data_IF_359901625658
#
_entry.id   IF_359901625658
#
_cell.length_a   1.000
_cell.length_b   1.000
_cell.length_c   1.000
_cell.angle_alpha   90.00
_cell.angle_beta   90.00
_cell.angle_gamma   90.00
#
_symmetry.space_group_name_H-M   'P 1'
#
loop_
_entity.id
_entity.type
_entity.pdbx_description
1 polymer ?
#
# COMPACT_ATOMS: atom_id res chain seq x y z
N UNK A 1 -21.14 -25.02 28.89
CA UNK A 1 -19.37 -25.04 27.81
C UNK A 1 -19.54 -24.57 26.66
N UNK A 2 -19.68 -23.82 27.01
CA UNK A 2 -20.21 -22.70 25.73
C UNK A 2 -18.94 -22.68 24.66
N UNK A 3 -19.09 -23.16 23.35
CA UNK A 3 -18.49 -23.45 22.14
C UNK A 3 -17.99 -21.95 21.36
N UNK A 4 -16.48 -22.35 22.02
CA UNK A 4 -15.47 -21.32 21.83
C UNK A 4 -15.56 -21.14 20.08
N UNK A 5 -15.94 -22.33 19.14
CA UNK A 5 -15.72 -22.15 17.89
C UNK A 5 -16.53 -21.91 17.20
N UNK A 6 -17.28 -20.71 17.70
CA UNK A 6 -18.02 -19.55 16.54
C UNK A 6 -17.63 -18.19 16.89
N UNK A 7 -16.57 -18.19 17.57
CA UNK A 7 -16.16 -16.68 17.94
C UNK A 7 -14.42 -16.73 17.22
N UNK A 8 -14.22 -15.91 16.40
CA UNK A 8 -13.18 -15.39 15.77
C UNK A 8 -12.49 -14.44 16.07
N UNK A 9 -11.38 -13.83 16.30
CA UNK A 9 -10.92 -12.72 16.68
C UNK A 9 -10.84 -12.06 15.63
N UNK A 10 -11.22 -10.67 15.51
CA UNK A 10 -10.98 -9.68 13.95
C UNK A 10 -9.63 -9.01 14.07
N UNK A 11 -9.34 -9.10 12.58
CA UNK A 11 -7.72 -8.66 12.32
C UNK A 11 -7.59 -6.91 11.79
N UNK A 12 -8.75 -6.71 12.12
CA UNK A 12 -8.57 -4.98 11.76
C UNK A 12 -8.40 -4.70 13.39
N UNK A 13 -8.75 -4.80 14.86
CA UNK A 13 -8.10 -4.25 15.64
C UNK A 13 -6.86 -4.94 15.97
N UNK A 14 -6.31 -6.17 15.41
CA UNK A 14 -4.45 -6.72 15.54
C UNK A 14 -3.66 -5.23 14.88
N UNK A 15 -4.59 -4.85 13.51
CA UNK A 15 -3.83 -3.70 12.57
C UNK A 15 -3.51 -2.67 13.25
N UNK A 16 -4.71 -2.18 13.56
CA UNK A 16 -4.71 -0.93 14.38
C UNK A 16 -3.40 -0.96 15.72
N UNK A 17 -3.51 -2.10 16.75
CA UNK A 17 -2.63 -1.84 17.50
C UNK A 17 -0.96 -1.80 16.85
N UNK A 18 -0.98 -2.98 15.92
CA UNK A 18 0.46 -2.80 15.51
C UNK A 18 0.97 -1.72 14.86
N UNK A 19 -0.12 -1.05 14.05
CA UNK A 19 0.31 0.54 13.89
C UNK A 19 0.41 1.78 14.91
N UNK A 20 -0.33 1.57 16.15
CA UNK A 20 0.08 1.98 17.20
C UNK A 20 1.73 2.49 17.47
N UNK A 21 1.45 0.94 18.11
CA UNK A 21 3.02 0.57 18.36
C UNK A 21 4.13 1.00 17.20
N UNK A 22 3.82 0.82 16.04
CA UNK A 22 4.98 1.00 15.19
C UNK A 22 5.27 3.07 15.17
N UNK A 23 4.07 3.67 15.43
CA UNK A 23 3.61 5.16 15.52
C UNK A 23 4.39 5.78 16.79
N UNK A 24 4.63 4.90 17.87
CA UNK A 24 4.89 5.08 18.69
C UNK A 24 6.76 5.08 18.76
N UNK A 25 6.73 3.82 18.17
CA UNK A 25 8.62 3.65 18.29
C UNK A 25 9.20 4.64 17.32
N UNK A 26 8.31 4.78 15.94
CA UNK A 26 9.33 5.85 15.13
C UNK A 26 8.72 7.88 15.98
N UNK A 27 8.19 7.62 16.79
CA UNK A 27 7.95 8.87 17.81
C UNK A 27 9.08 9.03 18.63
N UNK A 28 9.73 7.65 19.68
CA UNK A 28 10.49 7.82 20.24
C UNK A 28 12.03 7.80 19.48
N UNK A 29 12.51 7.17 18.56
CA UNK A 29 13.57 6.97 17.61
C UNK A 29 13.91 8.83 17.26
N UNK A 30 12.69 9.36 17.04
CA UNK A 30 12.57 10.51 16.24
C UNK A 30 12.85 12.01 17.64
N UNK A 31 12.68 11.59 18.85
CA UNK A 31 12.63 12.30 19.39
C UNK A 31 14.47 11.92 20.32
N UNK A 32 14.71 10.62 20.44
CA UNK A 32 16.28 10.31 20.41
C UNK A 32 17.43 11.10 19.39
N UNK A 33 16.68 10.93 18.18
CA UNK A 33 17.81 11.77 17.18
C UNK A 33 17.41 13.27 17.10
N UNK A 34 16.65 14.18 17.44
CA UNK A 34 15.88 15.45 17.54
C UNK A 34 15.70 15.70 16.03
N UNK A 35 15.30 14.52 15.43
CA UNK A 35 14.42 15.33 14.25
C UNK A 35 13.41 15.26 14.11
N UNK A 36 12.68 16.01 13.83
CA UNK A 36 10.67 15.76 13.32
C UNK A 36 10.53 14.82 12.71
N UNK A 37 9.70 14.01 13.07
CA UNK A 37 8.86 12.30 12.55
C UNK A 37 8.40 13.38 11.32
N UNK A 38 8.38 13.13 10.08
CA UNK A 38 7.82 12.90 8.99
C UNK A 38 6.47 12.80 8.95
N UNK A 39 5.01 13.85 8.72
CA UNK A 39 3.88 13.56 9.15
C UNK A 39 3.44 12.90 8.06
N UNK A 40 4.08 12.05 7.45
CA UNK A 40 4.04 11.10 6.02
C UNK A 40 4.00 9.66 7.21
N UNK A 41 4.98 9.42 7.67
CA UNK A 41 5.20 8.12 8.52
C UNK A 41 4.40 8.21 9.71
N UNK A 42 3.65 9.34 10.29
CA UNK A 42 2.60 8.76 11.41
C UNK A 42 0.87 8.78 10.93
N UNK A 43 0.66 9.96 9.60
CA UNK A 43 -0.16 9.79 9.51
C UNK A 43 -0.36 9.31 8.40
N UNK A 44 -1.47 8.20 7.74
CA UNK A 44 -2.19 7.21 6.12
C UNK A 44 -2.36 8.41 5.46
N UNK A 45 -1.42 8.35 4.14
CA UNK A 45 -1.55 9.33 3.47
C UNK A 45 -2.53 8.55 2.17
N UNK A 46 -3.13 9.07 1.11
CA UNK A 46 -3.82 8.33 -0.07
C UNK A 46 -2.59 8.14 -0.56
N UNK A 47 -2.78 7.28 -1.74
CA UNK A 47 -1.59 6.98 -2.89
C UNK A 47 -1.38 8.27 -3.89
N UNK A 48 0.01 9.60 -3.66
CA UNK A 48 -0.32 10.16 -4.48
C UNK A 48 0.01 10.03 -6.19
N UNK A 49 0.44 11.27 -6.82
CA UNK A 49 0.44 10.12 -8.32
C UNK A 49 1.72 9.49 -8.34
N UNK A 50 2.22 8.95 -9.16
CA UNK A 50 3.36 8.26 -9.57
C UNK A 50 4.31 8.56 -10.23
N UNK A 51 5.51 8.69 -9.51
CA UNK A 51 6.57 9.67 -9.75
C UNK A 51 7.00 9.33 -11.00
N UNK A 52 7.98 10.22 -11.91
CA UNK A 52 8.43 10.25 -12.66
C UNK A 52 9.25 9.06 -12.86
N UNK A 53 9.10 8.43 -14.13
CA UNK A 53 10.45 7.32 -14.25
C UNK A 53 10.35 7.14 -15.54
N UNK A 54 12.12 6.94 -16.18
CA UNK A 54 12.33 6.59 -17.22
C UNK A 54 11.93 4.98 -18.04
N UNK A 55 11.41 4.97 -19.16
CA UNK A 55 10.98 3.70 -19.81
C UNK A 55 12.17 3.86 -21.06
N UNK A 56 13.08 2.47 -20.77
CA UNK A 56 13.69 1.86 -22.05
C UNK A 56 13.15 1.37 -23.00
N UNK A 57 13.62 1.41 -24.04
CA UNK A 57 12.78 0.85 -25.38
C UNK A 57 14.45 -0.36 -25.68
N UNK A 58 15.19 -0.53 -25.08
CA UNK A 58 16.24 -1.72 -26.00
C UNK A 58 15.65 -3.01 -25.15
N UNK A 59 15.12 -3.56 -25.64
CA UNK A 59 14.36 -5.43 -25.46
C UNK A 59 13.38 -5.35 -25.43
N UNK A 60 12.44 -3.94 -25.56
CA UNK A 60 11.35 -4.17 -25.58
C UNK A 60 10.29 -2.57 -26.68
N UNK A 61 10.28 -3.47 -27.64
CA UNK A 61 10.01 -2.53 -28.38
C UNK A 61 8.38 -2.55 -28.75
N UNK A 62 8.04 -0.89 -28.50
CA UNK A 62 6.40 -1.05 -28.62
C UNK A 62 6.06 -1.67 -29.91
N UNK A 63 4.68 -2.48 -29.17
CA UNK A 63 3.80 -3.07 -30.24
C UNK A 63 2.93 -2.12 -31.09
N UNK A 64 2.68 -2.38 -32.44
CA UNK A 64 1.78 -1.19 -32.95
C UNK A 64 0.51 -2.39 -32.43
N UNK A 65 -0.53 -1.93 -32.36
CA UNK A 65 -1.80 -2.28 -32.15
C UNK A 65 -3.13 -2.11 -33.27
N UNK A 66 -3.86 -2.84 -33.93
CA UNK A 66 -5.00 -2.59 -34.69
C UNK A 66 -6.24 -3.13 -34.39
N UNK A 67 -7.00 -1.78 -34.20
CA UNK A 67 -8.29 -2.29 -34.03
C UNK A 67 -9.03 -3.78 -34.74
N UNK A 68 -9.97 -4.54 -34.23
CA UNK A 68 -10.23 -6.10 -34.84
C UNK A 68 -11.25 -5.51 -35.28
N UNK A 69 -11.47 -5.66 -36.82
CA UNK A 69 -13.00 -5.81 -37.57
C UNK A 69 -14.11 -6.35 -36.91
N UNK A 70 -15.17 -5.65 -37.07
CA UNK A 70 -16.60 -6.15 -36.62
C UNK A 70 -16.88 -7.51 -36.93
N UNK A 71 -17.11 -8.30 -36.01
CA UNK A 71 -17.67 -10.02 -36.62
C UNK A 71 -18.83 -10.27 -35.94
N UNK A 72 -19.76 -10.20 -36.50
CA UNK A 72 -20.98 -11.14 -36.08
C UNK A 72 -20.44 -12.47 -35.63
N UNK A 73 -20.59 -13.10 -34.80
CA UNK A 73 -20.43 -14.46 -33.95
C UNK A 73 -21.73 -14.59 -33.41
N UNK A 74 -22.77 -15.59 -34.09
CA UNK A 74 -23.72 -16.47 -33.85
C UNK A 74 -23.47 -17.79 -33.05
#
# INVERSE_FOLDING_TARGET
MFSFYLVKHSKCRSDFLNRVKQSEQLKRAAKESGKPVPASSLKRQPQGPRKQHLVRTRGNKPQIVEPIPYQFVA
#
